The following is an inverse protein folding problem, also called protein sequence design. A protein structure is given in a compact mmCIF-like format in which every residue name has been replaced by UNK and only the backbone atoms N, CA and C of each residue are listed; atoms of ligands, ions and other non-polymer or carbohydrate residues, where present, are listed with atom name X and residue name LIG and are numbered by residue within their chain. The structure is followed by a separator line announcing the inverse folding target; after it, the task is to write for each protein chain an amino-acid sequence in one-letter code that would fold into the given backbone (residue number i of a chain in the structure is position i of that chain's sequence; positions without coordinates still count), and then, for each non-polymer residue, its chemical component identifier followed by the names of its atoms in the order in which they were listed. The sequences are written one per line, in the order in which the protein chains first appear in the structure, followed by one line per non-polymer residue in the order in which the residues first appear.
data_IF_143065285870
#
_entry.id   IF_143065285870
#
_cell.length_a   1.000
_cell.length_b   1.000
_cell.length_c   1.000
_cell.angle_alpha   90.00
_cell.angle_beta   90.00
_cell.angle_gamma   90.00
#
_symmetry.space_group_name_H-M   'P 1'
#
loop_
_entity.id
_entity.type
_entity.pdbx_description
1 polymer ?
#
# COMPACT_ATOMS: atom_id res chain seq x y z
N UNK A 1 15.10 10.39 22.87
CA UNK A 1 15.50 12.02 21.86
C UNK A 1 16.95 11.37 20.99
N UNK A 2 17.08 10.91 19.95
CA UNK A 2 17.61 10.68 19.32
C UNK A 2 18.46 11.62 18.51
N UNK A 3 19.52 12.05 18.48
CA UNK A 3 20.63 12.85 18.03
C UNK A 3 20.38 13.74 16.87
N UNK A 4 20.17 14.80 16.23
CA UNK A 4 19.58 15.75 15.16
C UNK A 4 21.22 15.17 14.01
N UNK A 5 22.47 14.62 15.04
CA UNK A 5 23.37 14.13 13.55
C UNK A 5 23.12 13.25 12.64
N UNK A 6 22.49 12.40 13.33
CA UNK A 6 21.86 11.09 12.31
C UNK A 6 20.35 11.43 11.17
N UNK A 7 20.23 12.64 12.03
CA UNK A 7 18.86 12.89 10.20
C UNK A 7 19.43 13.65 9.46
N UNK A 8 20.22 14.88 9.85
CA UNK A 8 21.42 15.28 8.36
C UNK A 8 22.68 14.30 7.54
N UNK A 9 22.97 13.44 8.57
CA UNK A 9 23.55 12.34 7.31
C UNK A 9 23.43 11.94 6.36
N UNK A 10 23.46 12.70 5.02
CA UNK A 10 22.49 12.08 3.39
C UNK A 10 23.49 10.65 3.47
N UNK A 11 22.60 9.51 3.92
CA UNK A 11 23.31 8.22 3.56
C UNK A 11 23.42 8.12 1.89
N UNK A 12 24.12 8.43 1.22
CA UNK A 12 24.02 7.66 0.14
C UNK A 12 22.88 6.94 -0.78
N UNK A 13 21.82 6.80 -1.08
CA UNK A 13 20.86 6.16 -1.27
C UNK A 13 21.50 5.53 -2.50
N UNK A 14 21.39 3.80 -2.48
CA UNK A 14 22.05 3.54 -3.89
C UNK A 14 20.57 3.39 -4.31
N UNK A 15 19.53 3.00 -4.04
CA UNK A 15 18.41 1.83 -4.91
C UNK A 15 17.16 2.47 -3.98
N UNK A 16 15.77 2.99 -4.50
CA UNK A 16 14.69 2.94 -4.08
C UNK A 16 13.65 1.55 -5.39
N UNK A 17 13.26 0.52 -4.44
CA UNK A 17 12.60 -0.44 -4.48
C UNK A 17 11.59 -0.58 -4.05
N UNK A 18 10.45 -0.55 -4.92
CA UNK A 18 8.81 -0.70 -4.80
C UNK A 18 8.15 -2.05 -5.26
N UNK A 19 7.95 -2.72 -4.16
CA UNK A 19 7.36 -4.43 -4.28
C UNK A 19 5.93 -4.22 -3.65
N UNK A 20 5.22 -4.98 -4.12
CA UNK A 20 3.84 -5.38 -3.54
C UNK A 20 3.74 -7.17 -3.18
N UNK A 21 3.74 -7.05 -1.25
CA UNK A 21 3.88 -8.54 -1.18
C UNK A 21 2.57 -8.85 0.12
N UNK A 22 1.68 -9.97 -0.07
CA UNK A 22 0.99 -10.16 0.65
C UNK A 22 1.37 -10.37 2.32
N UNK A 23 0.17 -9.65 3.24
CA UNK A 23 0.52 -9.88 4.09
C UNK A 23 0.86 -11.18 5.09
N UNK A 24 1.63 -11.11 6.10
CA UNK A 24 1.78 -12.25 6.76
C UNK A 24 2.18 -13.72 5.69
N UNK A 25 2.52 -12.96 4.51
CA UNK A 25 3.11 -14.27 3.62
C UNK A 25 4.61 -13.79 2.94
N UNK A 26 5.03 -12.72 3.92
CA UNK A 26 6.62 -12.74 3.12
C UNK A 26 7.31 -14.15 3.24
N UNK A 27 7.81 -14.45 1.96
CA UNK A 27 8.86 -15.57 2.33
C UNK A 27 9.83 -14.94 1.24
N UNK A 28 11.20 -15.92 0.76
CA UNK A 28 12.33 -15.25 0.33
C UNK A 28 11.73 -16.03 -1.42
N UNK A 29 10.77 -15.43 -2.00
CA UNK A 29 9.95 -15.89 -3.04
C UNK A 29 10.67 -15.58 -4.47
N UNK A 30 10.40 -16.01 -5.85
CA UNK A 30 10.97 -15.38 -6.55
C UNK A 30 11.05 -13.67 -6.92
N UNK A 31 9.71 -13.36 -6.77
CA UNK A 31 9.51 -11.34 -6.67
C UNK A 31 10.13 -10.74 -5.91
N UNK A 32 10.69 -11.31 -4.64
CA UNK A 32 11.55 -10.45 -3.48
C UNK A 32 12.72 -11.21 -3.54
N UNK A 33 13.02 -12.17 -3.76
CA UNK A 33 14.68 -12.52 -3.28
C UNK A 33 15.83 -12.62 -4.69
N UNK A 34 15.34 -12.19 -5.71
CA UNK A 34 15.80 -11.46 -6.85
C UNK A 34 16.15 -10.08 -6.33
N UNK A 35 15.04 -8.98 -6.25
CA UNK A 35 14.72 -7.80 -6.19
C UNK A 35 15.73 -7.23 -4.74
N UNK A 36 15.73 -7.65 -3.84
CA UNK A 36 16.65 -7.34 -2.76
C UNK A 36 17.94 -8.09 -2.65
N UNK A 37 18.27 -9.29 -3.33
CA UNK A 37 19.37 -10.06 -3.48
C UNK A 37 20.53 -9.41 -4.25
N UNK A 38 19.99 -8.63 -4.96
CA UNK A 38 20.96 -7.79 -6.30
C UNK A 38 21.90 -6.54 -5.89
N UNK A 39 20.93 -6.43 -4.54
CA UNK A 39 21.59 -5.38 -3.10
C UNK A 39 22.39 -5.84 -1.95
N UNK A 40 22.26 -7.47 -1.84
CA UNK A 40 22.74 -7.63 -0.65
C UNK A 40 22.56 -7.64 0.52
N UNK A 41 21.24 -7.15 0.53
CA UNK A 41 20.10 -7.04 1.91
C UNK A 41 20.06 -8.29 2.53
N UNK A 42 19.39 -8.28 3.94
CA UNK A 42 19.17 -9.00 4.34
C UNK A 42 17.95 -9.69 4.70
N UNK A 43 17.10 -10.13 3.58
CA UNK A 43 16.52 -10.83 3.36
C UNK A 43 15.51 -11.64 4.49
N UNK A 44 15.87 -12.43 4.94
CA UNK A 44 15.55 -12.84 6.10
C UNK A 44 15.30 -12.06 7.64
N UNK A 45 15.52 -10.71 7.85
CA UNK A 45 15.69 -10.10 8.64
C UNK A 45 14.23 -9.18 8.09
N UNK A 46 14.39 -8.90 6.83
CA UNK A 46 13.16 -8.22 6.19
C UNK A 46 11.80 -8.71 5.83
N UNK A 47 11.70 -10.47 5.85
CA UNK A 47 10.83 -11.41 5.70
C UNK A 47 9.88 -11.06 7.58
N UNK A 48 11.37 -11.38 8.21
CA UNK A 48 10.59 -11.48 9.83
C UNK A 48 9.79 -10.24 10.46
N UNK A 49 10.83 -9.06 10.05
CA UNK A 49 10.20 -7.56 10.63
C UNK A 49 8.79 -7.59 9.73
N UNK A 50 8.58 -7.58 7.99
CA UNK A 50 7.57 -7.51 7.40
C UNK A 50 6.81 -8.29 8.28
N UNK A 51 6.68 -9.62 8.49
CA UNK A 51 5.64 -10.15 9.20
C UNK A 51 4.87 -9.66 10.34
N UNK A 52 6.13 -9.11 10.94
CA UNK A 52 5.27 -8.75 12.53
C UNK A 52 4.29 -7.14 12.34
N UNK A 53 5.22 -6.26 11.15
CA UNK A 53 4.31 -5.51 11.06
C UNK A 53 3.06 -5.58 10.55
N UNK A 54 2.99 -6.94 10.16
CA UNK A 54 2.21 -6.82 8.63
C UNK A 54 0.98 -7.90 9.70
N UNK A 55 0.91 -8.31 11.13
CA UNK A 55 0.56 -9.37 11.71
C UNK A 55 -1.13 -8.58 11.78
N UNK A 56 -0.93 -7.19 11.97
CA UNK A 56 -2.03 -6.56 12.46
C UNK A 56 -3.00 -6.46 11.24
N UNK A 57 -2.64 -6.54 9.92
CA UNK A 57 -3.90 -6.51 8.93
C UNK A 57 -4.13 -8.09 8.12
N UNK A 58 -5.03 -7.96 8.00
CA UNK A 58 -5.96 -9.51 6.96
C UNK A 58 -5.04 -10.17 6.29
N UNK A 59 -4.74 -11.50 6.58
CA UNK A 59 -3.44 -12.15 5.84
C UNK A 59 -4.20 -12.16 4.24
N UNK A 60 -2.88 -12.08 3.58
CA UNK A 60 -3.52 -12.26 1.82
C UNK A 60 -4.07 -10.62 1.19
N UNK A 61 -3.77 -10.05 2.21
CA UNK A 61 -4.02 -8.23 1.69
C UNK A 61 -2.35 -8.10 0.92
N UNK A 62 -2.71 -7.65 0.00
CA UNK A 62 -1.72 -6.91 -0.90
C UNK A 62 -1.01 -5.46 -0.48
N UNK A 63 0.39 -5.96 0.65
CA UNK A 63 0.65 -4.65 1.00
C UNK A 63 1.68 -3.95 -0.05
N UNK A 64 1.67 -2.46 -0.09
CA UNK A 64 2.85 -1.61 -1.34
C UNK A 64 4.22 -1.16 0.01
N UNK A 65 5.13 -2.14 -0.37
CA UNK A 65 6.70 -1.80 0.39
C UNK A 65 7.70 -0.98 -0.15
N UNK A 66 7.87 0.35 0.35
CA UNK A 66 9.28 1.08 -0.31
C UNK A 66 10.92 0.51 0.56
N UNK A 67 11.41 0.24 -0.49
CA UNK A 67 12.96 -0.43 0.59
C UNK A 67 13.61 0.74 -0.43
N UNK A 68 14.27 1.65 0.93
CA UNK A 68 15.55 2.31 0.71
C UNK A 68 16.50 1.46 0.96
N UNK A 69 17.74 1.02 -0.19
CA UNK A 69 18.83 0.70 -0.24
C UNK A 69 19.74 1.61 -0.02
N UNK A 70 21.08 1.49 1.05
CA UNK A 70 21.89 2.45 0.90
C UNK A 70 23.29 1.68 0.88
N UNK A 71 24.28 2.62 0.31
CA UNK A 71 25.40 1.80 0.03
C UNK A 71 26.06 1.05 0.90
N UNK A 72 25.55 1.34 2.05
CA UNK A 72 26.15 0.62 3.63
C UNK A 72 26.06 -0.31 3.85
N UNK A 73 25.10 -1.25 3.06
CA UNK A 73 24.28 -2.25 2.79
C UNK A 73 22.92 -2.39 4.05
N UNK A 74 22.75 -1.38 4.50
CA UNK A 74 21.93 -1.01 5.58
C UNK A 74 20.52 -1.10 4.67
N UNK A 75 19.32 -1.47 5.01
CA UNK A 75 18.38 -0.37 4.16
C UNK A 75 16.99 -0.39 5.41
N UNK A 76 16.14 0.51 4.46
CA UNK A 76 15.17 1.05 5.64
C UNK A 76 14.01 0.63 4.75
N UNK A 77 13.11 0.22 5.17
CA UNK A 77 11.68 -0.28 4.61
C UNK A 77 10.45 0.49 4.84
N UNK A 78 9.33 1.34 4.27
CA UNK A 78 8.08 1.77 4.91
C UNK A 78 7.15 0.40 4.34
N UNK A 79 6.29 0.14 5.15
CA UNK A 79 5.40 -0.44 4.77
C UNK A 79 4.39 0.38 4.33
N UNK A 80 3.16 1.00 3.40
CA UNK A 80 2.24 1.13 3.21
C UNK A 80 0.97 0.87 3.40
N UNK A 81 0.01 1.18 3.54
CA UNK A 81 -1.49 0.60 3.33
C UNK A 81 -1.56 -0.22 2.00
N UNK A 82 -2.82 -0.90 1.77
CA UNK A 82 -3.29 -1.43 0.37
C UNK A 82 -3.42 -0.69 -0.17
N UNK A 83 -2.99 -1.06 -1.40
CA UNK A 83 -3.69 -0.52 -2.54
C UNK A 83 -5.40 -0.06 -2.14
N UNK A 84 -5.44 1.28 -3.00
CA UNK A 84 -6.71 1.60 -3.04
C UNK A 84 -8.35 0.62 -3.54
N UNK A 85 -7.28 0.27 -4.61
CA UNK A 85 -7.83 -0.71 -5.82
C UNK A 85 -8.40 -1.93 -4.88
N UNK A 86 -7.53 -2.30 -4.25
CA UNK A 86 -7.84 -3.56 -3.39
C UNK A 86 -8.51 -3.31 -2.14
N UNK A 87 -9.26 -2.26 -1.75
CA UNK A 87 -10.35 -2.02 -1.10
C UNK A 87 -11.14 -2.08 -1.09
N UNK A 88 -11.37 -1.34 -2.32
CA UNK A 88 -12.48 -0.98 -3.56
C UNK A 88 -13.20 -2.38 -4.05
N UNK A 89 -12.03 -3.39 -4.57
CA UNK A 89 -12.58 -4.81 -5.15
C UNK A 89 -13.31 -5.62 -3.41
N UNK A 90 -12.78 -5.50 -2.36
CA UNK A 90 -13.23 -6.17 -1.40
C UNK A 90 -14.68 -5.80 -0.65
N UNK A 91 -14.86 -3.95 -1.10
CA UNK A 91 -15.76 -3.23 -0.56
C UNK A 91 -17.01 -3.76 -2.01
N UNK A 92 -16.56 -4.13 -2.92
CA UNK A 92 -17.25 -4.33 -3.90
C UNK A 92 -18.19 -5.88 -4.42
N UNK A 93 -17.09 -6.29 -3.44
CA UNK A 93 -17.84 -8.01 -3.61
C UNK A 93 -16.71 -8.21 -5.35
N UNK A 94 -15.97 -7.46 -6.20
CA UNK A 94 -15.62 -7.86 -7.38
C UNK A 94 -14.06 -8.27 -7.17
N UNK A 95 -13.83 -9.64 -8.34
CA UNK A 95 -12.35 -10.05 -8.23
C UNK A 95 -11.78 -9.07 -9.06
N UNK A 96 -12.24 -8.61 -10.73
CA UNK A 96 -11.75 -7.67 -11.50
C UNK A 96 -12.39 -6.39 -11.99
N UNK A 97 -12.06 -5.46 -12.31
CA UNK A 97 -12.46 -4.13 -12.20
C UNK A 97 -13.18 -4.30 -13.67
N UNK A 98 -14.13 -3.61 -14.06
CA UNK A 98 -14.80 -3.14 -15.30
C UNK A 98 -13.45 -2.98 -16.59
N UNK A 99 -14.11 -4.19 -17.74
CA UNK A 99 -13.07 -3.85 -18.52
C UNK A 99 -13.25 -2.89 -19.71
N UNK A 100 -14.12 -2.00 -19.40
CA UNK A 100 -14.55 -0.61 -20.18
C UNK A 100 -15.52 0.70 -19.28
N UNK A 101 -13.89 1.00 -18.27
CA UNK A 101 -14.48 2.31 -17.24
C UNK A 101 -15.38 2.95 -17.73
N UNK A 102 -17.03 3.66 -17.64
CA UNK A 102 -17.34 4.70 -17.65
C UNK A 102 -18.45 4.02 -18.94
N UNK A 103 -18.51 3.02 -19.69
CA UNK A 103 -19.52 2.16 -19.84
C UNK A 103 -20.19 1.47 -19.55
N UNK A 104 -19.40 0.87 -18.76
CA UNK A 104 -20.02 -0.82 -17.93
C UNK A 104 -19.78 -0.85 -16.46
N UNK A 105 -20.34 -0.26 -15.63
CA UNK A 105 -20.45 -0.32 -14.40
C UNK A 105 -19.72 -1.99 -13.37
N UNK A 106 -19.22 -1.97 -12.79
CA UNK A 106 -19.03 -3.13 -12.61
C UNK A 106 -19.62 -3.58 -11.59
N UNK A 107 -19.82 -2.43 -10.60
CA UNK A 107 -20.66 -2.23 -8.99
C UNK A 107 -20.61 -1.32 -8.48
N UNK A 108 -21.58 -0.77 -7.42
CA UNK A 108 -22.03 -0.35 -6.82
C UNK A 108 -21.06 -0.19 -5.39
N UNK A 109 -20.65 1.15 -4.78
CA UNK A 109 -20.37 1.62 -3.20
C UNK A 109 -20.83 2.61 -2.87
N UNK A 110 -21.02 2.71 -1.41
CA UNK A 110 -21.66 3.28 -0.43
C UNK A 110 -20.42 4.88 -0.17
N UNK A 111 -21.15 6.04 -0.28
CA UNK A 111 -20.44 6.53 0.63
C UNK A 111 -19.34 6.68 2.00
N UNK A 112 -20.29 5.49 2.42
CA UNK A 112 -19.57 4.93 3.92
C UNK A 112 -18.39 4.20 4.04
N UNK A 113 -18.44 3.15 3.17
CA UNK A 113 -17.05 2.54 2.89
C UNK A 113 -15.94 3.04 2.31
N UNK A 114 -16.59 4.15 1.44
CA UNK A 114 -15.60 5.10 0.44
C UNK A 114 -14.65 6.20 2.40
N UNK A 115 -15.39 6.34 3.31
CA UNK A 115 -14.78 7.25 4.31
C UNK A 115 -14.57 5.84 5.40
N UNK A 116 -14.94 4.85 5.34
CA UNK A 116 -14.12 3.89 5.95
C UNK A 116 -12.64 3.33 5.34
N UNK A 117 -12.54 3.33 4.52
CA UNK A 117 -11.40 2.98 3.66
C UNK A 117 -10.72 4.60 3.43
N UNK A 118 -11.02 5.56 3.47
CA UNK A 118 -10.14 6.97 3.49
C UNK A 118 -9.61 6.97 5.00
N UNK A 119 -10.15 6.92 6.56
CA UNK A 119 -9.86 6.84 7.73
C UNK A 119 -8.45 6.09 7.60
N UNK A 120 -8.63 4.73 7.32
CA UNK A 120 -7.53 3.59 7.26
C UNK A 120 -6.15 4.21 6.40
N UNK A 121 -6.58 4.48 5.24
CA UNK A 121 -5.08 5.20 4.19
C UNK A 121 -5.02 6.63 4.85
N UNK A 122 -5.55 7.42 5.49
CA UNK A 122 -5.23 8.22 6.54
C UNK A 122 -4.05 8.25 7.45
N UNK A 123 -3.83 7.16 7.72
CA UNK A 123 -2.88 6.44 9.21
C UNK A 123 -1.77 5.93 8.38
N UNK A 124 -1.92 6.25 7.02
CA UNK A 124 -0.15 6.49 6.30
C UNK A 124 0.95 7.58 6.12
N UNK A 125 1.44 7.11 6.03
CA UNK A 125 3.07 8.62 6.26
C UNK A 125 2.80 9.21 5.27
N UNK A 126 2.34 8.84 4.05
CA UNK A 126 1.84 9.81 2.78
C UNK A 126 0.71 10.56 2.71
N UNK A 127 -0.83 9.92 3.75
CA UNK A 127 -1.72 10.49 3.53
C UNK A 127 -1.91 11.46 5.08
N UNK A 128 -1.28 11.34 5.88
CA UNK A 128 -1.45 12.25 6.92
C UNK A 128 -1.95 13.25 7.04
N UNK A 129 -1.25 14.62 6.06
CA UNK A 129 -1.20 15.66 5.93
C UNK A 129 -2.67 16.31 4.63
N UNK A 130 -3.14 14.79 4.66
CA UNK A 130 -4.30 15.53 3.57
C UNK A 130 -5.47 15.84 4.45
N UNK A 131 -6.44 16.52 4.16
CA UNK A 131 -7.89 16.51 4.56
C UNK A 131 -8.52 15.32 3.89
N UNK A 132 -9.62 14.69 4.92
CA UNK A 132 -10.79 13.76 4.63
C UNK A 132 -10.93 13.71 3.57
N UNK A 133 -11.78 15.14 3.13
CA UNK A 133 -11.98 15.18 1.64
C UNK A 133 -11.50 14.39 0.46
N UNK A 134 -10.12 15.21 0.83
CA UNK A 134 -9.39 15.13 -0.14
C UNK A 134 -9.01 13.64 -0.89
N UNK A 135 -8.90 12.99 0.07
CA UNK A 135 -8.34 11.47 0.27
C UNK A 135 -9.91 10.73 -0.13
N UNK A 136 -11.05 11.21 0.19
CA UNK A 136 -12.49 10.65 -0.05
C UNK A 136 -12.54 11.11 -1.76
N UNK A 137 -12.27 12.44 -2.13
CA UNK A 137 -12.28 12.53 -3.67
C UNK A 137 -10.91 11.96 -4.75
N UNK A 138 -10.21 11.46 -3.79
CA UNK A 138 -8.64 10.62 -4.50
C UNK A 138 -9.46 8.97 -4.72
N UNK A 139 -10.14 8.35 -4.03
CA UNK A 139 -10.10 7.31 -4.01
C UNK A 139 -11.88 7.29 -4.61
N UNK A 140 -13.16 8.19 -4.80
CA UNK A 140 -13.91 8.16 -5.69
C UNK A 140 -13.13 8.26 -6.98
N UNK A 141 -12.57 8.89 -7.60
CA UNK A 141 -11.63 9.41 -8.78
C UNK A 141 -10.61 7.65 -9.15
N UNK A 142 -10.56 7.22 -8.33
CA UNK A 142 -9.77 5.46 -8.38
C UNK A 142 -11.13 4.49 -8.89
N UNK A 143 -12.30 5.15 -8.16
CA UNK A 143 -13.63 3.87 -8.08
C UNK A 143 -13.64 4.40 -9.76
N UNK A 144 -13.58 5.54 -10.20
CA UNK A 144 -14.95 5.76 -11.61
C UNK A 144 -13.62 4.78 -12.57
N UNK A 145 -12.11 5.06 -12.17
CA UNK A 145 -11.46 4.34 -13.16
C UNK A 145 -11.19 2.79 -13.13
N UNK A 146 -11.97 2.48 -12.11
CA UNK A 146 -12.38 1.14 -12.21
C UNK A 146 -13.94 0.72 -12.83
N UNK A 147 -14.69 1.78 -13.49
CA UNK A 147 -16.24 1.31 -13.46
C UNK A 147 -16.66 0.89 -12.22
N UNK A 148 -16.30 1.28 -10.62
CA UNK A 148 -17.52 1.06 -9.69
C UNK A 148 -17.77 2.53 -9.27
N UNK A 149 -19.00 2.43 -9.54
CA UNK A 149 -20.78 3.28 -9.29
C UNK A 149 -20.64 4.08 -7.70
N UNK A 150 -19.87 4.92 -6.83
CA UNK A 150 -19.95 5.47 -5.94
C UNK A 150 -21.66 6.10 -5.61
N UNK A 151 -22.18 5.80 -4.70
CA UNK A 151 -23.99 6.11 -4.10
C UNK A 151 -23.76 6.13 -2.82
N UNK A 152 -25.06 7.81 -2.68
CA UNK A 152 -24.78 8.19 -1.47
C UNK A 152 -25.73 7.07 -0.88
N UNK A 153 -26.51 6.53 -0.92
CA UNK A 153 -27.73 5.36 -0.30
C UNK A 153 -27.62 4.23 -1.14
N UNK A 154 -27.64 3.05 -0.38
CA UNK A 154 -28.15 1.83 -1.69
C UNK A 154 -29.55 1.92 -1.15
N UNK A 155 -30.24 2.02 -1.77
CA UNK A 155 -31.86 1.96 -1.90
C UNK A 155 -32.47 -0.15 -1.98
#
# INVERSE_FOLDING_TARGET
MATLKEILTRRPVAATIRLTVPAGGARPAPPVGPALGQYRLNLMAFCKDFNARTQKYKPDTPMSVTITAFKDNTFEFTVKSPSVTWYLKKAAGVESGSGRPGHVDASTVTLKHVYEIAKVKQSDPYCQYMSLESICKSIMGTANTMGIKVVKDLD
#
